data_IF_071797793303
#
_entry.id   IF_071797793303
#
_cell.length_a   1.000
_cell.length_b   1.000
_cell.length_c   1.000
_cell.angle_alpha   90.00
_cell.angle_beta   90.00
_cell.angle_gamma   90.00
#
_symmetry.space_group_name_H-M   'P 1'
#
loop_
_entity.id
_entity.type
_entity.pdbx_description
1 polymer ?
#
# COMPACT_ATOMS: atom_id res chain seq x y z
N UNK A 1 -21.24 -7.81 11.20
CA UNK A 1 -20.07 -8.34 10.98
C UNK A 1 -19.11 -7.42 11.15
N UNK A 2 -18.47 -7.95 11.97
CA UNK A 2 -16.77 -7.21 13.13
C UNK A 2 -15.78 -7.86 12.17
N UNK A 3 -15.06 -7.43 10.67
CA UNK A 3 -13.81 -7.51 10.45
C UNK A 3 -12.69 -7.64 11.53
N UNK A 4 -12.05 -8.65 11.56
CA UNK A 4 -10.51 -9.27 12.43
C UNK A 4 -9.61 -7.83 11.26
N UNK A 5 -9.49 -7.69 10.59
CA UNK A 5 -8.30 -6.73 9.76
C UNK A 5 -9.53 -5.68 8.97
N UNK A 6 -8.47 -4.54 9.19
CA UNK A 6 -8.73 -3.49 7.83
C UNK A 6 -7.95 -2.12 7.51
N UNK A 7 -7.56 -2.14 6.17
CA UNK A 7 -6.90 -1.07 5.77
C UNK A 7 -7.24 -0.10 5.16
N UNK A 8 -6.83 1.66 5.02
CA UNK A 8 -7.42 2.21 4.17
C UNK A 8 -6.31 2.06 2.82
N UNK A 9 -7.36 2.45 1.57
CA UNK A 9 -6.72 2.36 0.26
C UNK A 9 -7.24 3.34 -0.51
N UNK A 10 -8.03 4.65 0.30
CA UNK A 10 -8.10 5.85 -0.26
C UNK A 10 -6.89 6.71 -0.63
N UNK A 11 -6.80 7.16 -1.85
CA UNK A 11 -5.72 8.11 -1.73
C UNK A 11 -6.05 9.34 -1.54
N UNK A 12 -5.47 9.83 -0.64
CA UNK A 12 -5.82 11.20 0.17
C UNK A 12 -4.63 12.29 -0.15
N UNK A 13 -3.70 12.50 -1.14
CA UNK A 13 -2.53 12.88 -1.84
C UNK A 13 -2.93 14.52 -2.23
N UNK A 14 -4.45 14.39 -2.74
CA UNK A 14 -4.78 15.54 -2.83
C UNK A 14 -6.88 15.71 -2.56
N UNK A 15 -7.13 15.69 -1.45
CA UNK A 15 -8.34 15.33 -1.12
C UNK A 15 -9.54 16.70 -1.48
N UNK A 16 -9.00 17.58 -1.19
CA UNK A 16 -8.96 19.16 -1.29
C UNK A 16 -9.64 19.88 -2.33
N UNK A 17 -8.89 19.05 -3.38
CA UNK A 17 -8.90 19.73 -4.95
C UNK A 17 -9.71 18.29 -5.90
N UNK A 18 -10.57 17.44 -5.30
CA UNK A 18 -11.01 16.91 -6.16
C UNK A 18 -10.25 15.31 -6.54
N UNK A 19 -8.95 14.91 -5.45
CA UNK A 19 -8.79 13.79 -5.40
C UNK A 19 -9.42 12.52 -4.66
N UNK A 20 -10.82 13.05 -3.91
CA UNK A 20 -11.56 12.47 -2.86
C UNK A 20 -12.81 12.82 -3.39
N UNK A 21 -13.80 11.87 -3.44
CA UNK A 21 -15.35 11.82 -3.79
C UNK A 21 -16.30 11.36 -2.51
N UNK A 22 -16.75 12.76 -1.64
CA UNK A 22 -17.21 12.67 -0.44
C UNK A 22 -18.52 11.65 -0.34
N UNK A 23 -18.64 11.22 0.91
CA UNK A 23 -19.72 10.26 1.25
C UNK A 23 -21.15 10.95 0.87
N UNK A 24 -22.14 10.13 0.37
CA UNK A 24 -23.46 10.78 -0.56
C UNK A 24 -23.51 11.69 -1.82
N UNK A 25 -21.65 11.55 -2.20
CA UNK A 25 -21.73 12.58 -3.61
C UNK A 25 -21.80 11.41 -4.92
N UNK A 26 -22.20 11.71 -6.23
CA UNK A 26 -22.03 11.00 -7.35
C UNK A 26 -20.34 12.04 -7.44
N UNK A 27 -19.96 11.22 -8.43
CA UNK A 27 -18.62 11.78 -9.28
C UNK A 27 -19.15 12.97 -9.55
N UNK A 28 -19.91 13.57 -10.21
CA UNK A 28 -20.62 14.80 -11.54
C UNK A 28 -21.36 15.43 -10.35
N UNK A 29 -21.94 15.58 -9.16
CA UNK A 29 -21.94 16.37 -8.22
C UNK A 29 -20.47 16.72 -7.58
N UNK A 30 -19.71 16.35 -7.48
CA UNK A 30 -18.33 16.56 -7.12
C UNK A 30 -17.72 17.80 -7.89
N UNK A 31 -17.90 17.20 -9.04
CA UNK A 31 -17.22 17.62 -9.80
C UNK A 31 -17.78 19.56 -10.34
N UNK A 32 -19.34 19.62 -9.74
CA UNK A 32 -19.96 20.56 -10.11
C UNK A 32 -19.64 21.62 -8.64
N UNK A 33 -19.61 20.80 -7.53
CA UNK A 33 -19.38 21.29 -6.23
C UNK A 33 -18.29 22.10 -6.37
N UNK A 34 -16.94 21.46 -7.22
CA UNK A 34 -15.82 21.74 -7.05
C UNK A 34 -15.60 23.19 -7.71
N UNK A 35 -16.73 23.34 -8.91
CA UNK A 35 -16.49 24.54 -9.67
C UNK A 35 -17.44 25.39 -9.31
N UNK A 36 -18.08 25.50 -8.67
CA UNK A 36 -19.00 26.25 -8.00
C UNK A 36 -19.12 26.71 -7.18
N UNK A 37 -18.50 25.88 -6.12
CA UNK A 37 -19.36 26.30 -4.24
C UNK A 37 -17.85 25.23 -4.02
N UNK A 38 -16.20 25.47 -4.05
CA UNK A 38 -14.95 25.22 -3.71
C UNK A 38 -14.99 24.84 -2.27
N UNK A 39 -15.16 25.63 -1.46
CA UNK A 39 -15.55 25.90 0.05
C UNK A 39 -16.78 24.60 0.90
N UNK A 40 -17.42 24.82 0.57
CA UNK A 40 -18.98 23.77 1.07
C UNK A 40 -17.84 22.47 0.20
N UNK A 41 -17.33 22.42 -0.88
CA UNK A 41 -16.72 21.23 -1.21
C UNK A 41 -15.87 20.33 -0.01
N UNK A 42 -14.74 21.40 0.51
CA UNK A 42 -13.79 21.10 1.56
C UNK A 42 -14.19 20.91 2.86
N UNK A 43 -15.76 21.83 3.15
CA UNK A 43 -16.39 21.25 4.26
C UNK A 43 -17.20 19.51 3.77
N UNK A 44 -17.73 19.50 2.88
CA UNK A 44 -17.80 18.06 2.66
C UNK A 44 -16.68 17.00 2.77
N UNK A 45 -15.40 17.29 1.99
CA UNK A 45 -14.48 16.24 2.43
C UNK A 45 -14.12 16.61 4.02
N UNK A 46 -14.07 17.18 4.37
CA UNK A 46 -13.81 17.47 6.03
C UNK A 46 -14.88 15.90 7.04
N UNK A 47 -16.18 16.47 6.91
CA UNK A 47 -17.56 15.85 7.12
C UNK A 47 -16.85 14.30 7.03
N UNK A 48 -16.69 13.91 5.92
CA UNK A 48 -16.47 12.46 5.07
C UNK A 48 -15.31 11.58 5.71
N UNK A 49 -14.50 12.61 6.15
CA UNK A 49 -12.95 12.08 6.69
C UNK A 49 -12.89 11.82 8.30
N UNK A 50 -13.89 12.77 8.63
CA UNK A 50 -14.70 12.40 10.29
C UNK A 50 -15.43 11.34 10.19
N UNK A 51 -16.40 11.27 9.24
CA UNK A 51 -17.28 9.89 9.77
C UNK A 51 -16.51 8.67 9.47
N UNK A 52 -15.46 8.93 8.25
CA UNK A 52 -14.45 7.50 8.21
C UNK A 52 -13.87 7.21 9.54
N UNK A 53 -12.90 8.30 9.97
CA UNK A 53 -12.52 7.79 11.22
C UNK A 53 -13.49 7.40 11.89
N UNK A 54 -14.23 8.33 12.61
CA UNK A 54 -15.48 7.31 13.43
C UNK A 54 -16.09 6.35 13.38
N UNK A 55 -16.36 5.60 11.84
CA UNK A 55 -15.92 4.03 11.56
C UNK A 55 -15.37 3.37 12.39
N UNK A 56 -14.00 3.47 11.83
CA UNK A 56 -12.74 2.73 12.00
C UNK A 56 -12.84 2.74 13.57
N UNK A 57 -12.46 4.06 14.06
CA UNK A 57 -12.75 3.88 15.42
C UNK A 57 -13.58 2.89 16.34
N UNK A 58 -14.59 2.84 15.84
CA UNK A 58 -15.93 2.25 16.25
C UNK A 58 -15.52 0.31 16.23
N UNK A 59 -15.48 0.29 15.06
CA UNK A 59 -14.91 -1.25 14.52
C UNK A 59 -13.62 -1.64 15.26
N UNK A 60 -12.71 -0.69 15.77
CA UNK A 60 -11.01 -0.89 16.23
C UNK A 60 -11.37 -1.27 17.88
N UNK A 61 -12.46 -0.55 18.48
CA UNK A 61 -12.62 -0.57 19.84
C UNK A 61 -13.22 -2.11 20.15
N UNK A 62 -14.17 -2.42 18.96
CA UNK A 62 -14.69 -3.90 19.28
C UNK A 62 -13.63 -5.16 18.50
N UNK A 63 -12.52 -5.04 18.49
CA UNK A 63 -11.25 -5.79 18.04
C UNK A 63 -10.88 -5.69 16.37
N UNK A 64 -11.20 -4.74 15.71
CA UNK A 64 -10.56 -5.33 14.48
C UNK A 64 -9.41 -4.56 14.60
N UNK A 65 -7.62 -5.05 14.06
CA UNK A 65 -7.03 -4.29 13.87
C UNK A 65 -7.25 -3.75 12.79
N UNK A 66 -6.75 -2.43 12.82
CA UNK A 66 -6.84 -1.18 11.55
C UNK A 66 -5.36 -0.90 11.20
N UNK A 67 -4.71 -0.54 10.15
CA UNK A 67 -3.50 -0.13 9.77
C UNK A 67 -3.85 1.15 8.06
N UNK A 68 -2.95 2.17 8.14
CA UNK A 68 -2.88 2.82 7.51
C UNK A 68 -2.25 2.47 6.42
N UNK A 69 -2.38 2.44 4.79
CA UNK A 69 -1.71 1.85 3.85
C UNK A 69 -0.74 2.89 3.34
N UNK A 70 -0.93 3.89 4.06
CA UNK A 70 -0.12 5.05 3.30
C UNK A 70 -0.11 5.89 2.47
N UNK A 71 -1.33 6.02 2.37
CA UNK A 71 -1.87 7.06 1.19
C UNK A 71 -2.38 8.48 1.66
N UNK A 72 -1.92 8.65 2.75
CA UNK A 72 -1.93 10.22 3.68
C UNK A 72 -3.29 9.97 3.94
N UNK A 73 -3.98 8.86 4.61
CA UNK A 73 -5.37 9.41 4.98
C UNK A 73 -5.25 9.79 6.86
N UNK A 74 -4.07 9.34 7.55
CA UNK A 74 -4.03 9.57 9.06
C UNK A 74 -3.76 11.19 8.95
N UNK A 75 -2.55 11.34 7.93
CA UNK A 75 -2.15 13.23 8.44
C UNK A 75 -3.77 13.59 7.48
N UNK A 76 -4.68 13.25 6.37
CA UNK A 76 -5.65 14.60 6.27
C UNK A 76 -6.93 13.92 6.92
N UNK A 77 -7.15 12.87 7.33
CA UNK A 77 -8.31 13.08 8.66
C UNK A 77 -7.73 14.01 9.98
N UNK A 78 -6.42 13.65 10.12
CA UNK A 78 -6.00 14.40 11.19
C UNK A 78 -6.14 15.81 11.03
N UNK A 79 -6.21 16.44 9.94
CA UNK A 79 -6.26 18.04 9.18
C UNK A 79 -7.73 17.92 8.82
N UNK A 80 -8.56 17.36 8.98
CA UNK A 80 -9.81 17.35 8.66
C UNK A 80 -10.60 17.61 10.65
N UNK A 81 -9.71 17.35 11.21
CA UNK A 81 -10.14 17.15 13.17
C UNK A 81 -10.85 16.09 13.35
N UNK A 82 -10.50 14.57 12.52
CA UNK A 82 -11.09 13.47 13.14
C UNK A 82 -10.10 13.65 14.35
N UNK A 83 -10.83 12.40 15.03
CA UNK A 83 -10.18 12.32 16.47
C UNK A 83 -9.42 10.19 15.52
N UNK A 84 -8.07 10.75 15.58
CA UNK A 84 -6.96 10.02 14.80
C UNK A 84 -5.71 10.11 15.85
N UNK A 85 -5.78 10.93 16.85
CA UNK A 85 -4.25 11.45 17.32
C UNK A 85 -4.05 10.63 18.71
N UNK A 86 -3.13 9.94 19.00
CA UNK A 86 -2.77 9.24 20.52
C UNK A 86 -1.63 9.41 20.88
N UNK A 87 -1.40 10.13 22.29
CA UNK A 87 0.10 9.91 22.99
C UNK A 87 0.53 8.79 23.20
N UNK A 88 0.40 7.79 22.67
CA UNK A 88 0.45 7.05 23.37
C UNK A 88 1.38 6.00 22.45
N UNK A 89 1.36 6.26 21.41
CA UNK A 89 2.39 5.78 20.02
C UNK A 89 3.38 7.17 19.84
N UNK A 90 4.91 6.07 18.88
CA UNK A 90 5.58 7.55 18.39
C UNK A 90 5.31 8.15 17.50
N UNK A 91 5.05 7.77 16.68
CA UNK A 91 4.00 8.09 15.12
C UNK A 91 3.37 9.63 15.37
N UNK A 92 2.44 9.32 17.25
CA UNK A 92 1.15 10.32 16.86
C UNK A 92 0.22 9.92 16.43
N UNK A 93 -0.46 8.70 15.96
CA UNK A 93 -1.70 8.52 15.31
C UNK A 93 -1.93 7.37 16.21
N UNK A 94 -3.32 7.05 16.18
CA UNK A 94 -3.93 5.99 16.70
C UNK A 94 -3.47 4.65 16.28
N UNK A 95 -3.54 4.62 14.83
CA UNK A 95 -3.17 3.60 13.72
C UNK A 95 -1.83 3.56 13.26
N UNK A 96 -1.54 2.36 13.57
CA UNK A 96 0.07 2.35 12.52
C UNK A 96 0.41 2.78 11.13
N UNK A 97 1.19 3.35 10.83
CA UNK A 97 1.04 3.06 9.12
C UNK A 97 1.62 1.81 8.58
N UNK A 98 0.98 1.16 7.15
CA UNK A 98 1.66 -0.17 6.73
C UNK A 98 3.22 0.61 6.41
N UNK A 99 3.28 1.33 5.78
CA UNK A 99 4.76 1.80 4.93
C UNK A 99 5.65 1.78 6.15
N UNK A 100 5.59 2.50 7.19
CA UNK A 100 6.44 3.03 8.12
C UNK A 100 6.57 1.89 9.53
N UNK A 101 5.23 1.81 10.17
CA UNK A 101 5.23 0.73 11.38
C UNK A 101 5.41 -0.38 10.71
N UNK A 102 4.69 -1.45 9.46
CA UNK A 102 4.68 -2.71 9.58
C UNK A 102 6.01 -2.93 8.32
N UNK A 103 6.17 -2.10 6.98
CA UNK A 103 7.11 -2.56 6.21
C UNK A 103 8.34 -1.66 5.95
N UNK A 104 8.09 -0.96 7.20
CA UNK A 104 9.79 -0.49 7.39
C UNK A 104 10.93 -1.42 8.39
N UNK A 105 10.04 -2.43 9.32
CA UNK A 105 11.28 -3.12 10.27
C UNK A 105 11.27 -4.28 9.24
N UNK A 106 10.52 -4.83 8.74
CA UNK A 106 10.20 -6.22 7.92
C UNK A 106 11.36 -5.96 6.76
N UNK A 107 10.96 -5.09 5.99
CA UNK A 107 11.92 -4.99 4.50
C UNK A 107 12.74 -3.56 4.46
N UNK A 108 11.79 -2.37 4.80
CA UNK A 108 13.05 -1.02 4.16
C UNK A 108 14.05 -1.20 4.95
N UNK A 109 14.46 -1.51 6.48
CA UNK A 109 15.16 -1.01 7.52
C UNK A 109 16.18 -1.97 6.67
N UNK A 110 15.99 -3.00 6.19
CA UNK A 110 17.15 -4.53 5.70
C UNK A 110 17.55 -3.98 4.16
N UNK A 111 16.82 -2.59 3.43
CA UNK A 111 17.03 -2.23 2.22
C UNK A 111 16.37 -3.12 1.10
N UNK A 112 15.16 -3.41 1.38
CA UNK A 112 14.46 -4.16 0.55
C UNK A 112 13.33 -3.00 0.08
N UNK A 113 13.15 -2.74 -1.20
CA UNK A 113 12.15 -1.75 -1.99
C UNK A 113 11.48 -2.20 -2.99
N UNK A 114 10.52 -1.67 -3.53
CA UNK A 114 9.78 -2.10 -4.41
C UNK A 114 10.43 -2.10 -5.80
N UNK A 115 10.56 -3.17 -6.89
CA UNK A 115 11.59 -3.89 -7.82
C UNK A 115 10.60 -4.33 -8.86
N UNK A 116 10.53 -3.73 -9.87
CA UNK A 116 9.84 -4.36 -11.01
C UNK A 116 10.11 -3.88 -12.34
N UNK A 117 9.85 -5.13 -13.07
CA UNK A 117 10.70 -5.28 -14.51
C UNK A 117 9.47 -5.42 -15.31
N UNK A 118 9.16 -5.45 -16.60
CA UNK A 118 8.19 -5.68 -17.83
C UNK A 118 8.91 -6.40 -18.91
N UNK A 119 8.49 -7.38 -18.89
CA UNK A 119 8.60 -8.18 -20.30
C UNK A 119 8.38 -7.46 -21.57
N UNK A 120 9.18 -7.01 -22.46
CA UNK A 120 9.14 -5.69 -23.62
C UNK A 120 8.34 -6.20 -24.54
N UNK A 121 8.67 -7.45 -24.54
CA UNK A 121 7.99 -8.58 -26.15
C UNK A 121 6.49 -8.61 -25.50
N UNK A 122 6.24 -8.81 -24.86
CA UNK A 122 4.65 -9.13 -23.82
C UNK A 122 4.47 -10.94 -24.34
N UNK A 123 5.43 -11.47 -24.62
CA UNK A 123 5.63 -12.82 -24.56
C UNK A 123 5.49 -13.63 -23.58
N UNK A 124 4.34 -14.56 -23.49
CA UNK A 124 4.80 -15.89 -22.33
C UNK A 124 5.94 -16.24 -22.06
N UNK A 125 6.21 -16.89 -23.21
CA UNK A 125 7.95 -17.86 -23.00
C UNK A 125 9.04 -16.74 -22.39
N UNK A 126 9.21 -15.58 -23.28
CA UNK A 126 10.20 -14.69 -22.60
C UNK A 126 9.90 -14.11 -21.09
N UNK A 127 8.78 -13.85 -20.43
CA UNK A 127 7.86 -13.37 -19.45
C UNK A 127 8.82 -14.58 -18.38
N UNK A 128 8.21 -16.16 -18.78
CA UNK A 128 8.20 -17.50 -17.90
C UNK A 128 10.34 -17.58 -18.26
N UNK A 129 11.05 -17.27 -19.09
CA UNK A 129 12.61 -16.78 -19.33
C UNK A 129 13.36 -15.89 -17.91
N UNK A 130 12.51 -14.54 -17.75
CA UNK A 130 12.72 -13.69 -16.76
C UNK A 130 12.51 -14.39 -15.40
N UNK A 131 11.60 -15.18 -14.94
CA UNK A 131 10.88 -15.78 -13.68
C UNK A 131 12.35 -16.57 -13.38
N UNK A 132 12.79 -16.99 -14.23
CA UNK A 132 13.62 -18.30 -13.85
C UNK A 132 14.52 -17.66 -13.70
N UNK A 133 15.34 -16.56 -14.19
CA UNK A 133 16.44 -16.00 -13.90
C UNK A 133 16.25 -15.16 -12.89
N UNK A 134 15.15 -14.89 -12.38
CA UNK A 134 14.95 -13.96 -11.07
C UNK A 134 14.88 -15.03 -10.15
N UNK A 135 14.55 -16.20 -10.41
CA UNK A 135 14.48 -17.07 -9.19
C UNK A 135 15.35 -17.91 -8.84
N UNK A 136 16.74 -18.23 -9.71
CA UNK A 136 17.37 -18.49 -9.73
C UNK A 136 18.55 -17.33 -8.81
N UNK A 137 18.53 -16.47 -9.30
CA UNK A 137 19.26 -15.49 -8.45
C UNK A 137 19.11 -15.24 -7.16
N UNK A 138 17.85 -14.68 -6.57
CA UNK A 138 16.85 -14.73 -5.23
C UNK A 138 17.60 -16.30 -4.44
N UNK A 139 17.60 -17.11 -5.57
CA UNK A 139 18.47 -18.49 -4.28
C UNK A 139 19.89 -18.38 -4.19
N UNK A 140 20.58 -18.25 -5.20
CA UNK A 140 22.01 -17.97 -4.83
C UNK A 140 22.19 -16.72 -3.48
N UNK A 141 21.32 -15.47 -3.25
CA UNK A 141 21.47 -14.55 -2.83
C UNK A 141 20.73 -15.50 -0.87
N UNK A 142 19.34 -15.60 -0.99
CA UNK A 142 19.01 -16.59 0.05
C UNK A 142 20.01 -17.57 0.80
N UNK A 143 21.15 -18.16 0.15
CA UNK A 143 21.56 -19.39 0.12
C UNK A 143 23.15 -18.30 1.47
N UNK A 144 23.46 -16.78 0.84
CA UNK A 144 24.54 -16.25 1.24
C UNK A 144 23.73 -15.75 2.68
N UNK A 145 22.64 -15.14 2.40
CA UNK A 145 21.77 -13.96 3.33
C UNK A 145 21.80 -14.26 4.86
N UNK A 146 21.46 -13.43 6.09
CA UNK A 146 22.05 -13.84 7.02
C UNK A 146 20.44 -14.57 7.75
N UNK A 147 20.45 -15.03 8.86
CA UNK A 147 18.59 -15.09 8.86
C UNK A 147 17.59 -14.55 8.97
N UNK A 148 17.84 -13.31 9.56
CA UNK A 148 16.78 -12.44 9.29
C UNK A 148 16.24 -12.05 8.25
N UNK A 149 16.59 -11.98 7.48
CA UNK A 149 16.12 -11.44 6.00
C UNK A 149 15.74 -12.72 4.89
N UNK A 150 17.02 -13.99 5.12
CA UNK A 150 16.72 -15.28 4.34
C UNK A 150 14.78 -15.61 3.76
N UNK A 151 14.27 -15.05 5.04
CA UNK A 151 12.82 -15.39 4.56
C UNK A 151 12.35 -14.53 3.25
N UNK A 152 12.66 -12.93 3.27
CA UNK A 152 11.88 -12.37 2.12
C UNK A 152 12.26 -12.71 0.98
N UNK A 153 13.59 -13.56 0.69
CA UNK A 153 13.91 -14.00 -0.74
C UNK A 153 13.83 -15.29 -0.83
N UNK A 154 13.49 -16.26 -0.22
CA UNK A 154 12.39 -17.26 -0.48
C UNK A 154 10.75 -16.97 -0.69
N UNK A 155 9.98 -15.38 -0.15
CA UNK A 155 8.91 -15.47 0.06
C UNK A 155 8.79 -14.25 -1.71
N UNK A 156 9.75 -14.02 -2.26
CA UNK A 156 9.89 -13.39 -3.63
C UNK A 156 10.07 -14.11 -4.30
N UNK A 157 10.37 -15.64 -4.16
CA UNK A 157 10.83 -16.65 -5.13
C UNK A 157 9.17 -17.17 -5.22
N UNK A 158 8.74 -17.65 -4.66
CA UNK A 158 7.28 -17.82 -4.16
C UNK A 158 6.12 -17.20 -4.21
N UNK A 159 6.36 -15.85 -4.84
CA UNK A 159 5.75 -14.83 -5.55
C UNK A 159 5.93 -14.87 -6.94
N UNK A 160 7.27 -15.09 -7.32
CA UNK A 160 7.40 -15.41 -8.92
C UNK A 160 6.76 -16.95 -9.33
N UNK A 161 7.44 -17.98 -8.41
CA UNK A 161 6.76 -19.33 -9.23
C UNK A 161 5.18 -19.72 -9.40
N UNK A 162 4.36 -18.86 -8.30
CA UNK A 162 3.31 -18.82 -8.49
C UNK A 162 2.63 -17.90 -8.68
N UNK A 163 3.27 -16.93 -9.60
CA UNK A 163 2.21 -15.38 -10.24
C UNK A 163 1.44 -15.68 -11.36
N UNK A 164 1.79 -16.81 -12.13
CA UNK A 164 0.75 -17.13 -13.30
C UNK A 164 -0.20 -17.64 -12.64
N UNK A 165 -0.01 -18.76 -12.06
CA UNK A 165 -1.17 -19.68 -11.41
C UNK A 165 -2.22 -18.71 -10.52
N UNK A 166 -1.99 -17.97 -10.04
CA UNK A 166 -2.51 -16.95 -8.94
C UNK A 166 -3.16 -15.63 -9.85
N UNK A 167 -3.12 -15.51 -11.46
CA UNK A 167 -2.94 -14.32 -11.99
C UNK A 167 -2.52 -12.71 -11.74
N UNK A 168 -1.27 -12.87 -10.94
CA UNK A 168 -0.09 -11.61 -10.52
C UNK A 168 0.67 -10.84 -11.30
N UNK A 169 -0.32 -11.26 -13.07
CA UNK A 169 0.37 -10.51 -13.86
C UNK A 169 -0.08 -9.09 -13.53
N UNK A 170 0.71 -8.29 -13.92
CA UNK A 170 0.85 -6.81 -13.43
C UNK A 170 0.85 -5.90 -14.82
N UNK A 171 -0.56 -5.20 -15.54
CA UNK A 171 -0.43 -4.89 -16.94
C UNK A 171 -0.03 -5.69 -18.02
N UNK A 172 0.95 -5.18 -18.62
CA UNK A 172 1.76 -5.73 -19.57
C UNK A 172 3.13 -6.79 -19.33
N UNK A 173 2.22 -7.80 -19.00
CA UNK A 173 3.66 -9.58 -18.62
C UNK A 173 4.72 -8.66 -17.40
N UNK A 174 4.24 -7.86 -16.50
CA UNK A 174 4.84 -7.49 -15.55
C UNK A 174 5.30 -8.22 -14.26
N UNK A 175 6.06 -8.35 -13.36
CA UNK A 175 6.00 -8.97 -12.11
C UNK A 175 6.73 -7.61 -11.10
N UNK A 176 6.10 -7.46 -9.69
CA UNK A 176 6.79 -6.67 -8.80
C UNK A 176 7.05 -7.81 -7.51
N UNK A 177 8.51 -7.49 -6.79
CA UNK A 177 8.93 -8.04 -5.80
C UNK A 177 9.62 -6.57 -4.80
N UNK A 178 9.77 -6.95 -3.72
CA UNK A 178 10.15 -6.39 -2.85
C UNK A 178 11.98 -6.90 -2.24
N UNK A 179 13.02 -6.57 -3.51
CA UNK A 179 14.37 -6.58 -3.42
C UNK A 179 14.99 -5.75 -2.86
N UNK A 180 16.12 -5.66 -2.28
CA UNK A 180 17.55 -5.16 -1.88
C UNK A 180 18.39 -5.01 -2.75
N UNK A 181 19.21 -4.09 -2.93
CA UNK A 181 20.06 -4.08 -4.40
C UNK A 181 20.75 -4.65 -4.73
N UNK A 182 21.31 -5.61 -3.92
CA UNK A 182 22.34 -6.86 -4.57
C UNK A 182 21.15 -7.47 -5.53
N UNK A 183 19.86 -7.94 -5.12
CA UNK A 183 18.72 -8.68 -5.91
C UNK A 183 18.23 -7.53 -7.40
N UNK A 184 18.22 -6.63 -6.88
CA UNK A 184 17.99 -5.08 -8.02
C UNK A 184 18.93 -5.21 -9.45
N UNK A 185 20.41 -5.60 -8.56
CA UNK A 185 21.69 -5.53 -9.74
C UNK A 185 21.65 -6.90 -10.05
N UNK A 186 21.82 -7.84 -9.42
CA UNK A 186 22.29 -9.41 -10.75
C UNK A 186 21.05 -9.87 -11.21
N UNK A 187 19.46 -9.17 -10.81
CA UNK A 187 18.23 -9.64 -11.65
C UNK A 187 18.22 -8.63 -13.16
N UNK A 188 18.65 -7.24 -13.02
CA UNK A 188 18.34 -6.77 -13.96
C UNK A 188 19.41 -7.41 -15.41
#
# INVERSE_FOLDING_TARGET
>A
IIPDLGSDQTSLHNPWLGGYTPHGMTYDEMKEMISNNPDEFKIKVKNSLIKHVNVINNLSEKGMYFWDYGNAFLLEAGRAGADIYSDKTESGFKYPSYVEDIMGPICFDYGFGPFRWVCSSGNDDDLAITDEIASRVLRSLADEAPSEIKGQYFDNIRWIETANDNGLVVGSKARILYADERGRVEIA
#
